data_IF_418133772544
#
_entry.id   IF_418133772544
#
_cell.length_a   1.000
_cell.length_b   1.000
_cell.length_c   1.000
_cell.angle_alpha   90.00
_cell.angle_beta   90.00
_cell.angle_gamma   90.00
#
_symmetry.space_group_name_H-M   'P 1'
#
loop_
_entity.id
_entity.type
_entity.pdbx_description
1 polymer ?
#
# COMPACT_ATOMS: atom_id res chain seq x y z
N UNK A 1 -36.30 16.82 -10.49
CA UNK A 1 -35.00 16.07 -10.72
C UNK A 1 -33.77 16.85 -10.99
N UNK A 2 -32.55 17.28 -10.89
CA UNK A 2 -31.73 18.13 -11.17
C UNK A 2 -30.68 17.86 -12.25
N UNK A 3 -31.55 18.28 -13.57
CA UNK A 3 -30.66 18.16 -14.75
C UNK A 3 -29.49 18.65 -14.97
N UNK A 4 -29.37 19.80 -13.76
CA UNK A 4 -27.91 20.16 -13.41
C UNK A 4 -26.85 18.85 -13.76
N UNK A 5 -27.00 17.43 -13.09
CA UNK A 5 -26.50 16.85 -12.56
C UNK A 5 -25.88 16.06 -14.04
N UNK A 6 -26.53 15.89 -15.74
CA UNK A 6 -26.29 15.66 -16.82
C UNK A 6 -25.71 16.74 -17.49
N UNK A 7 -25.65 18.15 -17.14
CA UNK A 7 -25.73 18.77 -17.79
C UNK A 7 -24.01 20.21 -17.42
N UNK A 8 -23.27 19.71 -16.11
CA UNK A 8 -22.82 20.00 -15.63
C UNK A 8 -21.66 19.24 -15.12
N UNK A 9 -19.94 19.57 -15.55
CA UNK A 9 -19.25 18.43 -15.63
C UNK A 9 -18.21 19.12 -14.42
N UNK A 10 -17.35 18.56 -13.61
CA UNK A 10 -16.08 18.74 -13.14
C UNK A 10 -14.68 18.38 -13.41
N UNK A 11 -14.10 19.16 -13.32
CA UNK A 11 -12.93 19.63 -13.94
C UNK A 11 -11.94 19.04 -13.35
N UNK A 12 -10.75 18.67 -13.62
CA UNK A 12 -9.65 19.23 -12.45
C UNK A 12 -9.23 20.95 -12.84
N UNK A 13 -8.35 21.64 -11.84
CA UNK A 13 -8.21 23.14 -11.86
C UNK A 13 -7.32 23.07 -10.80
N UNK A 14 -6.07 23.41 -11.10
CA UNK A 14 -4.94 23.24 -9.97
C UNK A 14 -4.77 24.65 -9.20
N UNK A 15 -5.27 26.22 -10.23
CA UNK A 15 -5.29 27.10 -9.85
C UNK A 15 -6.68 27.76 -8.98
N UNK A 16 -7.49 26.46 -8.96
CA UNK A 16 -8.38 26.71 -7.77
C UNK A 16 -8.17 26.26 -6.68
N UNK A 17 -7.33 27.21 -5.24
CA UNK A 17 -6.81 27.02 -4.08
C UNK A 17 -7.76 26.47 -3.10
N UNK A 18 -8.79 26.45 -3.31
CA UNK A 18 -10.08 26.26 -2.11
C UNK A 18 -10.70 24.64 -2.77
N UNK A 19 -10.95 24.45 -3.77
CA UNK A 19 -11.59 23.30 -4.21
C UNK A 19 -11.25 22.09 -5.09
N UNK A 20 -9.59 22.66 -6.02
CA UNK A 20 -9.22 21.86 -6.58
C UNK A 20 -9.86 21.61 -7.99
N UNK A 21 -11.30 21.96 -8.37
CA UNK A 21 -11.74 21.55 -9.62
C UNK A 21 -12.52 22.67 -9.85
N UNK A 22 -13.32 22.69 -10.86
CA UNK A 22 -14.13 23.89 -11.69
C UNK A 22 -15.27 23.28 -11.71
N UNK A 23 -16.22 23.53 -11.88
CA UNK A 23 -17.68 23.01 -12.37
C UNK A 23 -18.18 23.90 -13.84
N UNK A 24 -17.80 23.11 -14.50
CA UNK A 24 -18.32 23.75 -16.13
C UNK A 24 -19.41 23.19 -16.56
N UNK A 25 -20.19 24.53 -17.19
CA UNK A 25 -21.47 23.88 -17.52
C UNK A 25 -21.40 23.35 -19.03
N UNK A 26 -22.59 22.67 -19.44
CA UNK A 26 -22.71 22.27 -21.12
C UNK A 26 -23.68 22.48 -21.66
N UNK A 27 -23.76 23.15 -22.49
CA UNK A 27 -24.82 23.58 -22.64
C UNK A 27 -25.97 22.89 -23.66
N UNK A 28 -24.81 22.04 -24.69
CA UNK A 28 -25.13 20.76 -25.71
C UNK A 28 -25.84 19.69 -24.77
N UNK A 29 -25.35 19.41 -23.82
CA UNK A 29 -25.46 18.62 -22.85
C UNK A 29 -27.02 18.97 -22.06
N UNK A 30 -27.51 20.38 -21.58
CA UNK A 30 -28.20 20.40 -21.12
C UNK A 30 -29.87 20.66 -22.38
N UNK A 31 -29.43 21.04 -23.09
CA UNK A 31 -30.56 21.24 -24.31
C UNK A 31 -30.61 19.63 -24.85
N UNK A 32 -30.12 18.85 -25.01
CA UNK A 32 -30.38 17.39 -25.67
C UNK A 32 -30.92 17.13 -24.57
N UNK A 33 -30.44 17.14 -23.47
CA UNK A 33 -31.61 16.13 -22.34
C UNK A 33 -32.74 16.46 -22.31
N UNK A 34 -32.89 18.31 -22.01
CA UNK A 34 -33.88 18.50 -22.14
C UNK A 34 -35.18 17.84 -22.89
N UNK A 35 -34.80 18.30 -24.17
CA UNK A 35 -35.40 17.49 -25.50
C UNK A 35 -35.60 16.38 -25.66
N UNK A 36 -34.85 15.35 -25.06
CA UNK A 36 -35.01 14.19 -24.82
C UNK A 36 -35.95 13.08 -24.10
N UNK A 37 -35.78 14.20 -22.54
CA UNK A 37 -36.68 13.76 -21.82
C UNK A 37 -37.87 14.87 -21.85
N UNK A 38 -38.36 15.97 -22.28
CA UNK A 38 -39.34 16.29 -22.59
C UNK A 38 -40.51 15.78 -23.93
N UNK A 39 -39.70 15.03 -24.81
CA UNK A 39 -40.25 14.61 -25.60
C UNK A 39 -40.64 12.66 -25.28
N UNK A 40 -40.34 12.33 -24.00
CA UNK A 40 -40.68 11.20 -23.81
C UNK A 40 -42.18 10.71 -23.52
N UNK A 41 -42.85 9.99 -23.93
CA UNK A 41 -44.44 10.25 -23.21
C UNK A 41 -45.05 9.79 -22.09
N UNK A 42 -46.18 9.66 -21.67
CA UNK A 42 -46.32 10.06 -20.19
C UNK A 42 -46.39 8.80 -19.61
N UNK A 43 -46.70 7.91 -20.13
CA UNK A 43 -46.34 6.28 -19.89
C UNK A 43 -44.81 5.71 -19.47
N UNK A 44 -43.89 6.28 -19.99
CA UNK A 44 -42.48 6.13 -20.22
C UNK A 44 -41.67 6.71 -19.19
N UNK A 45 -42.60 7.90 -18.80
CA UNK A 45 -42.34 8.75 -17.27
C UNK A 45 -42.65 8.14 -15.99
N UNK A 46 -43.66 6.81 -16.03
CA UNK A 46 -44.27 6.44 -14.63
C UNK A 46 -43.69 4.87 -14.84
N UNK A 47 -42.79 4.60 -15.39
CA UNK A 47 -42.47 3.52 -15.14
C UNK A 47 -40.97 3.25 -14.60
N UNK A 48 -40.81 4.44 -14.13
CA UNK A 48 -39.44 4.88 -13.89
C UNK A 48 -38.89 4.65 -12.34
N UNK A 49 -38.42 3.97 -11.74
CA UNK A 49 -37.21 4.07 -11.04
C UNK A 49 -36.53 5.50 -11.42
N UNK A 50 -37.01 6.87 -11.77
CA UNK A 50 -36.64 7.62 -12.69
C UNK A 50 -34.77 7.66 -12.88
N UNK A 51 -33.99 7.82 -12.02
CA UNK A 51 -32.40 8.02 -12.69
C UNK A 51 -31.71 6.77 -12.96
N UNK A 52 -32.65 5.46 -12.81
CA UNK A 52 -31.70 4.34 -13.33
C UNK A 52 -32.44 4.59 -15.00
N UNK A 53 -33.60 4.23 -15.58
CA UNK A 53 -34.03 4.34 -16.65
C UNK A 53 -33.75 5.49 -17.54
N UNK A 54 -32.79 6.47 -16.89
CA UNK A 54 -32.62 7.41 -17.75
C UNK A 54 -30.83 7.48 -17.98
N UNK A 55 -29.89 6.50 -17.27
CA UNK A 55 -28.93 6.52 -17.19
C UNK A 55 -28.76 5.04 -18.14
N UNK A 56 -29.55 3.80 -18.15
CA UNK A 56 -29.92 2.86 -19.31
C UNK A 56 -29.88 3.56 -20.56
N UNK A 57 -31.15 3.96 -21.08
CA UNK A 57 -31.66 4.80 -22.13
C UNK A 57 -30.31 5.99 -22.59
N UNK A 58 -29.33 6.59 -21.80
CA UNK A 58 -28.51 7.68 -22.56
C UNK A 58 -27.35 6.65 -22.87
N UNK A 59 -26.90 4.99 -21.75
CA UNK A 59 -26.06 4.19 -22.11
C UNK A 59 -25.89 3.35 -23.39
N UNK A 60 -27.12 3.38 -23.39
CA UNK A 60 -27.72 2.06 -24.67
C UNK A 60 -27.39 3.12 -26.24
N UNK A 61 -27.52 3.88 -25.91
CA UNK A 61 -27.43 4.95 -27.00
C UNK A 61 -25.89 5.37 -27.31
N UNK A 62 -25.47 5.16 -26.23
CA UNK A 62 -23.87 5.87 -26.03
C UNK A 62 -22.71 4.55 -26.97
N UNK A 63 -23.64 3.63 -26.54
CA UNK A 63 -22.85 2.36 -27.10
C UNK A 63 -23.78 1.97 -28.52
N UNK A 64 -24.31 2.30 -28.89
CA UNK A 64 -25.15 2.13 -30.52
C UNK A 64 -25.88 1.18 -29.83
N UNK A 65 -26.14 0.24 -28.75
CA UNK A 65 -27.44 -1.11 -28.36
C UNK A 65 -28.41 -0.66 -29.51
N UNK A 66 -29.02 0.76 -29.41
CA UNK A 66 -30.39 1.04 -30.06
C UNK A 66 -30.43 1.57 -30.85
N UNK A 67 -30.21 0.83 -32.23
CA UNK A 67 -29.71 1.02 -34.31
C UNK A 67 -31.18 2.40 -34.04
N UNK A 68 -30.38 3.67 -34.48
CA UNK A 68 -31.60 4.59 -35.36
C UNK A 68 -31.10 4.22 -36.33
N UNK A 69 -32.61 4.58 -37.60
CA UNK A 69 -32.47 4.43 -39.00
C UNK A 69 -31.44 5.10 -39.85
N UNK A 70 -31.07 6.28 -39.00
CA UNK A 70 -29.90 7.59 -39.66
C UNK A 70 -28.79 8.01 -39.51
N UNK A 71 -27.72 7.49 -40.03
CA UNK A 71 -26.23 6.94 -39.11
C UNK A 71 -25.52 8.16 -38.72
N UNK A 72 -26.00 9.60 -39.33
CA UNK A 72 -25.50 10.89 -39.28
C UNK A 72 -26.22 11.72 -38.03
N UNK A 73 -27.61 11.31 -37.78
CA UNK A 73 -28.48 11.52 -36.54
C UNK A 73 -27.86 10.51 -35.36
N UNK A 74 -27.31 9.48 -35.62
CA UNK A 74 -26.68 8.47 -34.53
C UNK A 74 -25.67 8.75 -33.93
N UNK A 75 -24.59 9.00 -35.06
CA UNK A 75 -23.24 10.01 -34.31
C UNK A 75 -23.27 11.14 -33.39
N UNK A 76 -24.11 11.75 -33.88
CA UNK A 76 -24.39 12.95 -33.08
C UNK A 76 -25.23 12.57 -31.55
N UNK A 77 -26.10 11.80 -31.85
CA UNK A 77 -26.78 11.84 -30.15
C UNK A 77 -26.24 10.71 -29.41
N UNK A 78 -24.86 9.75 -30.02
CA UNK A 78 -23.74 8.76 -29.25
C UNK A 78 -23.44 10.15 -28.67
N UNK A 79 -22.84 10.92 -29.57
CA UNK A 79 -21.90 11.83 -28.69
C UNK A 79 -22.57 12.78 -27.61
N UNK A 80 -23.92 13.24 -27.74
CA UNK A 80 -24.35 13.94 -26.85
C UNK A 80 -25.18 13.37 -25.34
N UNK A 81 -25.58 11.88 -25.71
CA UNK A 81 -25.78 10.71 -24.83
C UNK A 81 -24.47 10.33 -23.96
N UNK A 82 -23.13 10.64 -24.42
CA UNK A 82 -21.56 10.37 -23.51
C UNK A 82 -21.44 11.29 -22.90
N UNK A 83 -22.01 12.69 -23.30
CA UNK A 83 -21.33 13.86 -23.26
C UNK A 83 -22.63 14.26 -21.71
N UNK A 84 -23.75 13.99 -21.64
CA UNK A 84 -24.69 13.70 -20.46
C UNK A 84 -24.14 12.67 -19.31
N UNK A 85 -23.67 11.24 -20.09
CA UNK A 85 -23.22 10.60 -18.61
C UNK A 85 -21.72 10.97 -18.35
N UNK A 86 -21.08 11.60 -18.87
CA UNK A 86 -19.77 12.07 -18.50
C UNK A 86 -19.85 13.05 -17.05
N UNK A 87 -20.74 14.29 -18.09
CA UNK A 87 -21.66 15.00 -16.69
C UNK A 87 -21.63 14.53 -15.36
N UNK A 88 -22.47 13.48 -15.40
CA UNK A 88 -23.07 12.71 -14.64
C UNK A 88 -22.02 12.02 -13.62
N UNK A 89 -20.88 11.18 -14.42
CA UNK A 89 -20.17 10.45 -13.93
C UNK A 89 -18.63 11.38 -12.58
N UNK A 90 -18.58 12.46 -13.63
CA UNK A 90 -17.58 13.32 -12.60
C UNK A 90 -18.01 14.13 -11.41
N UNK A 91 -19.15 13.57 -10.95
CA UNK A 91 -19.50 13.93 -9.78
C UNK A 91 -19.41 12.71 -8.54
N UNK A 92 -19.93 11.71 -8.94
CA UNK A 92 -19.36 10.23 -8.29
C UNK A 92 -17.68 9.56 -7.93
N UNK A 93 -17.06 10.30 -9.02
CA UNK A 93 -16.01 10.15 -9.04
C UNK A 93 -15.43 10.97 -8.04
N UNK A 94 -15.56 12.37 -8.49
CA UNK A 94 -15.08 13.33 -7.06
C UNK A 94 -15.43 13.17 -5.61
N UNK A 95 -16.66 12.42 -5.36
CA UNK A 95 -17.30 11.98 -4.40
C UNK A 95 -16.03 10.83 -3.43
N UNK A 96 -16.05 9.68 -4.62
CA UNK A 96 -14.78 9.02 -4.31
C UNK A 96 -13.23 9.21 -4.12
N UNK A 97 -13.17 10.56 -5.07
CA UNK A 97 -11.49 10.90 -4.30
C UNK A 97 -11.96 11.48 -2.59
N UNK A 98 -13.15 12.08 -2.56
CA UNK A 98 -13.37 13.05 -1.10
C UNK A 98 -13.00 11.73 -0.02
N UNK A 99 -14.16 10.74 -0.53
CA UNK A 99 -14.12 9.96 0.64
C UNK A 99 -12.99 9.30 1.07
N UNK A 100 -11.90 8.82 -0.14
CA UNK A 100 -10.99 7.79 -0.25
C UNK A 100 -9.99 9.03 0.86
N UNK A 101 -9.89 10.07 0.40
CA UNK A 101 -8.77 10.80 1.28
C UNK A 101 -9.13 10.80 2.85
N UNK A 102 -10.95 11.49 3.07
CA UNK A 102 -11.40 11.18 4.54
C UNK A 102 -10.88 9.99 5.59
N UNK A 103 -10.98 8.75 4.14
CA UNK A 103 -10.77 7.40 5.63
C UNK A 103 -9.07 7.04 5.55
N UNK A 104 -8.58 8.14 4.84
CA UNK A 104 -6.91 8.18 5.04
C UNK A 104 -6.17 9.24 5.75
N UNK A 105 -7.26 10.27 6.18
CA UNK A 105 -6.23 11.70 6.19
C UNK A 105 -5.89 11.63 7.87
N UNK A 106 -6.43 10.61 8.52
CA UNK A 106 -5.83 10.91 10.12
C UNK A 106 -4.59 10.63 10.38
N UNK A 107 -3.84 9.71 9.52
CA UNK A 107 -2.32 9.94 9.84
C UNK A 107 -1.50 10.18 8.63
N UNK A 108 -2.04 10.48 7.54
CA UNK A 108 -1.61 10.99 6.50
C UNK A 108 -1.61 12.55 6.19
N UNK A 109 -0.99 13.39 5.36
CA UNK A 109 -1.13 14.61 4.67
C UNK A 109 -1.61 14.46 3.15
N UNK A 110 -2.23 13.19 2.91
CA UNK A 110 -3.22 13.11 1.37
C UNK A 110 -3.85 13.98 1.57
N UNK A 111 -4.50 14.97 0.65
CA UNK A 111 -5.65 16.00 -0.09
C UNK A 111 -6.57 15.18 -0.96
N UNK A 112 -7.47 15.21 -0.89
CA UNK A 112 -8.49 14.87 -2.08
C UNK A 112 -8.00 15.53 -3.40
N UNK A 113 -7.62 16.65 -3.18
CA UNK A 113 -6.88 17.04 -4.46
C UNK A 113 -6.04 16.37 -5.59
N UNK A 114 -5.04 16.33 -4.69
CA UNK A 114 -4.08 15.51 -5.10
C UNK A 114 -4.51 14.21 -5.72
N UNK A 115 -5.52 13.62 -5.03
CA UNK A 115 -6.13 12.50 -6.42
C UNK A 115 -6.81 13.04 -8.18
N UNK A 116 -7.17 14.71 -7.68
CA UNK A 116 -8.14 14.79 -9.26
C UNK A 116 -7.57 14.75 -10.21
N UNK A 117 -6.07 15.12 -10.34
CA UNK A 117 -5.39 15.25 -11.45
C UNK A 117 -5.40 13.76 -12.28
N UNK A 118 -6.00 12.59 -11.95
CA UNK A 118 -5.68 11.92 -12.20
C UNK A 118 -7.09 10.94 -12.87
N UNK A 119 -7.91 11.47 -12.28
CA UNK A 119 -9.25 10.70 -12.49
C UNK A 119 -10.65 12.08 -13.04
N UNK A 120 -10.07 13.63 -12.80
CA UNK A 120 -11.29 14.55 -13.67
C UNK A 120 -10.37 15.17 -14.83
N UNK A 121 -9.83 14.46 -15.75
CA UNK A 121 -9.12 14.48 -16.83
C UNK A 121 -9.83 14.77 -17.85
N UNK A 122 -11.57 14.74 -17.74
CA UNK A 122 -12.73 15.36 -18.80
C UNK A 122 -12.86 16.64 -18.51
N UNK A 123 -12.58 17.48 -19.45
CA UNK A 123 -13.39 18.68 -19.56
C UNK A 123 -14.80 18.35 -20.53
N UNK A 124 -15.68 17.55 -21.00
CA UNK A 124 -16.49 17.64 -21.72
C UNK A 124 -17.02 18.48 -23.31
N UNK A 125 -15.68 18.69 -23.37
CA UNK A 125 -15.44 19.62 -25.14
C UNK A 125 -15.26 18.17 -26.03
N UNK A 126 -14.22 17.33 -26.35
CA UNK A 126 -13.99 16.47 -26.97
C UNK A 126 -15.19 15.58 -27.14
N UNK A 127 -15.49 15.75 -28.05
CA UNK A 127 -16.97 15.12 -28.68
C UNK A 127 -16.24 12.84 -28.65
N UNK A 128 -16.73 12.46 -28.01
CA UNK A 128 -16.07 11.04 -28.02
C UNK A 128 -17.45 9.99 -28.13
N UNK A 129 -17.17 9.38 -28.92
CA UNK A 129 -17.78 7.83 -28.96
C UNK A 129 -17.32 6.61 -28.57
N UNK A 130 -17.81 5.45 -28.40
CA UNK A 130 -16.92 3.92 -28.27
C UNK A 130 -16.78 3.09 -29.57
N UNK A 131 -15.89 2.42 -29.97
CA UNK A 131 -16.00 1.55 -31.07
C UNK A 131 -16.90 0.52 -30.74
N UNK A 132 -17.38 -0.09 -31.66
CA UNK A 132 -18.24 -1.28 -32.14
C UNK A 132 -18.09 -2.30 -30.56
N UNK A 133 -17.04 -2.71 -29.90
CA UNK A 133 -16.56 -3.38 -28.95
C UNK A 133 -16.77 -2.34 -27.92
N UNK A 134 -16.77 -1.49 -27.82
CA UNK A 134 -17.09 -0.55 -26.42
C UNK A 134 -15.81 -0.74 -25.40
N UNK A 135 -14.80 -0.38 -26.77
CA UNK A 135 -13.06 -0.78 -25.60
C UNK A 135 -12.36 0.63 -26.34
N UNK A 136 -12.37 0.80 -27.13
CA UNK A 136 -11.79 2.29 -28.08
C UNK A 136 -12.80 3.29 -27.49
N UNK A 137 -11.78 4.48 -27.49
CA UNK A 137 -12.53 5.86 -27.36
C UNK A 137 -11.98 6.57 -28.50
N UNK A 138 -12.87 6.62 -29.40
CA UNK A 138 -12.93 7.58 -30.95
C UNK A 138 -13.61 8.86 -30.79
N UNK A 139 -12.42 9.59 -31.27
CA UNK A 139 -12.87 11.27 -31.20
C UNK A 139 -13.87 11.34 -32.28
N UNK A 140 -14.94 12.10 -32.39
CA UNK A 140 -15.38 12.78 -33.83
C UNK A 140 -15.25 14.18 -34.31
N UNK A 141 -14.32 14.23 -35.10
CA UNK A 141 -13.93 15.10 -35.62
C UNK A 141 -14.98 16.43 -36.39
N UNK A 142 -15.05 17.39 -36.49
CA UNK A 142 -15.48 18.71 -36.83
C UNK A 142 -16.66 18.04 -38.58
N UNK A 143 -15.51 17.14 -39.41
CA UNK A 143 -16.32 16.90 -40.63
C UNK A 143 -17.06 15.60 -40.24
N UNK A 144 -17.30 15.44 -39.10
CA UNK A 144 -18.11 14.02 -38.51
C UNK A 144 -17.15 12.48 -39.13
N UNK A 145 -15.94 12.82 -39.06
CA UNK A 145 -14.63 11.43 -39.40
C UNK A 145 -15.09 11.18 -38.12
N UNK A 146 -14.51 9.69 -37.81
CA UNK A 146 -13.81 9.15 -36.42
C UNK A 146 -12.55 8.59 -36.26
N UNK A 147 -11.70 9.28 -35.44
CA UNK A 147 -10.08 9.27 -35.36
C UNK A 147 -10.06 8.42 -33.83
N UNK A 148 -8.81 7.75 -33.92
CA UNK A 148 -8.39 7.00 -32.63
C UNK A 148 -8.20 8.20 -31.87
N UNK A 149 -8.39 8.44 -30.28
CA UNK A 149 -8.43 9.34 -29.33
C UNK A 149 -6.80 9.42 -29.31
N UNK A 150 -6.25 10.61 -28.85
CA UNK A 150 -5.01 10.80 -28.21
C UNK A 150 -4.65 10.57 -26.74
N UNK A 151 -6.15 10.67 -26.37
CA UNK A 151 -5.73 10.21 -25.00
C UNK A 151 -6.95 9.63 -24.27
N UNK A 152 -7.11 8.92 -23.01
CA UNK A 152 -8.26 8.30 -22.24
C UNK A 152 -8.33 8.96 -21.33
N UNK A 153 -9.88 8.97 -21.65
CA UNK A 153 -10.75 9.64 -20.73
C UNK A 153 -11.42 8.66 -19.23
N UNK A 154 -11.30 9.35 -18.24
CA UNK A 154 -11.38 8.25 -17.17
C UNK A 154 -12.82 8.02 -16.76
N UNK A 155 -13.64 9.25 -17.12
CA UNK A 155 -15.13 9.14 -16.98
C UNK A 155 -15.63 7.95 -18.10
N UNK A 156 -14.87 7.92 -19.68
CA UNK A 156 -15.53 7.21 -20.07
C UNK A 156 -15.02 5.67 -20.41
N UNK A 157 -13.95 5.89 -19.10
CA UNK A 157 -13.12 4.38 -19.06
C UNK A 157 -14.20 3.14 -18.11
N UNK A 158 -14.71 4.31 -17.24
CA UNK A 158 -15.88 4.41 -16.24
C UNK A 158 -17.39 3.77 -16.53
N UNK A 159 -17.73 4.23 -18.07
CA UNK A 159 -19.31 3.93 -18.24
C UNK A 159 -18.64 3.16 -19.53
N UNK A 160 -17.51 2.52 -20.18
CA UNK A 160 -17.05 1.76 -20.88
C UNK A 160 -17.38 -0.04 -20.45
N UNK A 161 -16.92 0.09 -19.07
CA UNK A 161 -16.49 -0.92 -18.26
C UNK A 161 -18.15 -1.28 -17.77
N UNK A 162 -18.60 -0.35 -17.34
CA UNK A 162 -20.17 -0.67 -16.77
C UNK A 162 -21.01 -1.46 -17.27
N UNK A 163 -21.58 -2.53 -16.54
CA UNK A 163 -22.83 -3.90 -17.44
C UNK A 163 -24.17 -3.51 -17.23
N UNK A 164 -24.88 -3.13 -18.17
CA UNK A 164 -26.13 -3.26 -18.45
C UNK A 164 -26.69 -4.26 -17.52
N UNK A 165 -26.37 -5.36 -18.43
CA UNK A 165 -27.12 -6.76 -18.24
C UNK A 165 -27.10 -8.06 -17.50
N UNK A 166 -26.44 -6.73 -16.16
CA UNK A 166 -25.68 -8.07 -15.08
C UNK A 166 -26.97 -7.85 -14.30
N UNK A 167 -27.27 -9.04 -13.67
CA UNK A 167 -28.39 -9.39 -12.24
C UNK A 167 -28.17 -8.62 -10.99
N UNK A 168 -26.91 -8.42 -11.11
CA UNK A 168 -26.24 -8.17 -9.76
C UNK A 168 -25.55 -7.07 -9.66
N UNK A 169 -26.30 -5.99 -10.91
CA UNK A 169 -25.45 -4.80 -11.19
C UNK A 169 -25.46 -3.54 -10.35
N UNK A 170 -24.04 -2.94 -9.75
CA UNK A 170 -24.16 -1.86 -8.83
C UNK A 170 -24.83 -0.65 -9.68
N UNK A 171 -25.32 0.05 -8.94
CA UNK A 171 -25.83 1.59 -9.21
C UNK A 171 -24.40 2.41 -10.27
N UNK A 172 -24.80 3.22 -11.15
CA UNK A 172 -23.85 3.71 -11.64
C UNK A 172 -22.86 4.85 -10.60
N UNK A 173 -23.37 5.11 -9.87
CA UNK A 173 -22.60 6.01 -8.58
C UNK A 173 -21.23 5.00 -7.95
N UNK A 174 -22.14 3.77 -7.47
CA UNK A 174 -21.55 2.87 -7.25
C UNK A 174 -20.16 2.14 -7.64
N UNK A 175 -20.18 1.82 -8.98
CA UNK A 175 -19.40 1.76 -10.02
C UNK A 175 -18.61 2.77 -10.45
N UNK A 176 -19.06 3.97 -10.50
CA UNK A 176 -17.28 5.01 -10.83
C UNK A 176 -16.94 5.18 -9.43
N UNK A 177 -17.92 4.76 -7.94
CA UNK A 177 -17.11 4.94 -6.62
C UNK A 177 -15.39 3.65 -7.04
N UNK A 178 -16.31 2.36 -6.90
CA UNK A 178 -15.42 1.16 -7.11
C UNK A 178 -14.24 1.44 -8.46
N UNK A 179 -14.48 1.60 -9.41
CA UNK A 179 -13.71 1.79 -10.60
C UNK A 179 -12.54 3.43 -10.31
N UNK A 180 -13.03 4.50 -9.63
CA UNK A 180 -11.87 5.38 -9.35
C UNK A 180 -10.97 4.58 -8.10
N UNK A 181 -11.42 3.76 -7.11
CA UNK A 181 -10.80 3.44 -5.84
C UNK A 181 -9.52 2.29 -6.43
N UNK A 182 -10.22 1.65 -7.63
CA UNK A 182 -9.48 0.86 -8.60
C UNK A 182 -8.24 1.61 -9.46
N UNK A 183 -8.35 2.46 -9.35
CA UNK A 183 -7.65 3.98 -10.05
C UNK A 183 -5.77 3.15 -10.21
N UNK A 184 -5.17 2.83 -10.80
CA UNK A 184 -3.46 2.54 -11.01
C UNK A 184 -2.87 3.38 -10.37
N UNK A 185 -3.24 4.90 -10.64
CA UNK A 185 -2.28 6.10 -10.11
C UNK A 185 -2.66 6.67 -8.84
N UNK A 186 -3.85 6.34 -8.87
CA UNK A 186 -4.94 6.94 -7.54
C UNK A 186 -4.09 5.84 -6.45
N UNK A 187 -3.80 4.35 -6.31
CA UNK A 187 -3.65 3.23 -5.81
C UNK A 187 -1.61 3.79 -5.76
N UNK A 188 -0.87 4.41 -6.86
CA UNK A 188 0.13 4.25 -6.46
C UNK A 188 0.58 5.98 -5.38
N UNK A 189 -0.35 6.56 -5.68
CA UNK A 189 -0.22 7.78 -5.19
C UNK A 189 -0.80 7.46 -3.26
N UNK A 190 -1.93 6.73 -3.17
CA UNK A 190 -1.85 6.53 -2.10
C UNK A 190 -0.67 5.57 -1.03
N UNK A 191 -0.05 4.96 -2.29
CA UNK A 191 0.78 4.05 -1.82
C UNK A 191 2.36 5.03 -0.84
N UNK A 192 2.52 5.95 -2.22
CA UNK A 192 3.58 6.80 -2.04
C UNK A 192 3.43 7.72 -0.68
N UNK A 193 2.21 7.94 -0.68
CA UNK A 193 1.50 8.61 0.98
C UNK A 193 1.84 8.04 1.88
N UNK A 194 2.33 6.53 1.66
CA UNK A 194 2.63 5.69 2.98
C UNK A 194 1.19 4.79 3.46
N UNK A 195 0.22 4.76 2.88
CA UNK A 195 -0.67 4.03 2.71
C UNK A 195 -1.26 2.49 2.36
N UNK A 196 -1.03 1.70 3.51
CA UNK A 196 -1.07 0.64 3.04
C UNK A 196 -1.86 -0.14 2.21
N UNK A 197 -1.37 0.02 1.01
CA UNK A 197 -2.32 -0.74 -0.23
C UNK A 197 -2.81 -2.36 0.08
N UNK A 198 -1.92 -3.21 1.40
CA UNK A 198 -1.85 -4.13 1.52
C UNK A 198 -1.32 -3.99 3.67
N UNK A 199 -2.87 -4.99 3.78
CA UNK A 199 -2.61 -4.98 5.47
C UNK A 199 -1.36 -5.41 6.01
N UNK A 200 -1.40 -5.08 6.86
CA UNK A 200 0.61 -4.91 8.07
C UNK A 200 0.15 -6.74 8.14
N UNK A 201 -0.59 -7.63 7.97
CA UNK A 201 -0.30 -8.94 8.11
C UNK A 201 0.28 -9.62 6.11
N UNK A 202 -0.83 -8.85 5.47
CA UNK A 202 -0.01 -9.13 4.22
C UNK A 202 1.63 -8.63 3.68
N UNK A 203 2.19 -7.72 4.53
CA UNK A 203 2.93 -7.17 4.30
C UNK A 203 3.91 -8.61 5.27
N UNK A 204 3.11 -8.61 6.32
CA UNK A 204 4.54 -10.01 7.32
C UNK A 204 4.51 -10.88 5.78
N UNK A 205 3.35 -11.64 5.57
CA UNK A 205 3.21 -12.69 4.46
C UNK A 205 3.87 -12.33 3.27
N UNK A 206 4.10 -11.30 3.05
CA UNK A 206 5.11 -11.15 1.55
C UNK A 206 6.60 -10.98 1.66
N UNK A 207 6.90 -10.48 3.28
CA UNK A 207 8.45 -10.63 3.55
C UNK A 207 9.06 -12.16 2.59
N UNK A 208 9.87 -11.51 1.52
CA UNK A 208 10.92 -12.69 1.21
C UNK A 208 12.48 -13.23 1.84
N UNK A 209 12.79 -14.19 1.99
CA UNK A 209 13.94 -14.78 2.36
C UNK A 209 14.88 -13.78 2.25
N UNK A 210 15.24 -12.64 1.62
CA UNK A 210 16.09 -11.94 1.58
C UNK A 210 16.23 -10.66 2.94
N UNK A 211 14.77 -10.32 2.70
CA UNK A 211 14.27 -8.97 3.44
C UNK A 211 14.34 -9.64 5.28
N UNK A 212 14.25 -11.31 5.12
CA UNK A 212 14.18 -11.98 6.34
C UNK A 212 15.48 -11.86 6.69
N UNK A 213 16.68 -11.92 6.34
CA UNK A 213 18.34 -11.70 6.53
C UNK A 213 18.65 -10.40 6.91
N UNK A 214 17.72 -9.49 6.83
CA UNK A 214 18.09 -8.25 6.96
C UNK A 214 17.12 -7.57 8.12
N UNK A 215 16.57 -8.61 8.48
CA UNK A 215 15.55 -8.27 10.06
C UNK A 215 16.33 -8.98 11.28
N UNK A 216 16.45 -8.36 12.44
CA UNK A 216 17.05 -8.77 14.17
C UNK A 216 16.62 -10.20 14.32
N UNK A 217 17.81 -10.97 14.56
CA UNK A 217 17.74 -12.36 14.72
C UNK A 217 15.77 -13.09 15.28
N UNK A 218 16.01 -11.97 16.43
CA UNK A 218 14.45 -12.38 17.32
C UNK A 218 13.09 -11.97 16.44
N UNK A 219 13.16 -10.56 15.68
CA UNK A 219 12.07 -10.61 14.50
C UNK A 219 12.23 -11.86 13.58
N UNK A 220 13.13 -11.87 12.87
CA UNK A 220 13.44 -13.04 11.95
C UNK A 220 12.53 -14.08 12.36
N UNK A 221 12.72 -14.60 13.73
CA UNK A 221 12.10 -16.05 14.35
C UNK A 221 10.55 -15.86 14.67
N UNK A 222 9.94 -14.81 14.70
CA UNK A 222 8.57 -14.14 14.99
C UNK A 222 8.24 -14.33 13.33
N UNK A 223 8.94 -13.72 12.38
CA UNK A 223 7.93 -14.03 11.15
C UNK A 223 8.35 -15.63 10.51
N UNK A 224 9.04 -15.92 10.61
CA UNK A 224 9.38 -17.49 10.41
C UNK A 224 8.21 -18.15 11.02
N UNK A 225 7.49 -18.01 12.30
CA UNK A 225 6.19 -18.58 12.79
C UNK A 225 5.38 -17.94 12.43
N UNK A 226 5.52 -17.17 12.00
CA UNK A 226 4.15 -16.57 11.63
C UNK A 226 3.84 -17.05 10.21
N UNK A 227 5.12 -17.17 9.44
CA UNK A 227 4.65 -17.78 8.09
C UNK A 227 4.41 -19.42 8.17
N UNK A 228 4.93 -20.00 9.13
CA UNK A 228 4.70 -21.50 9.62
C UNK A 228 3.34 -21.66 9.88
N UNK A 229 2.47 -21.08 10.82
CA UNK A 229 1.03 -20.92 11.21
C UNK A 229 0.45 -20.58 10.34
N UNK A 230 0.26 -19.51 9.28
CA UNK A 230 -0.63 -19.19 8.19
C UNK A 230 -0.36 -19.76 7.13
N UNK A 231 1.11 -20.88 6.42
CA UNK A 231 0.97 -21.46 5.43
C UNK A 231 0.60 -22.78 6.02
N UNK A 232 0.22 -23.55 6.93
CA UNK A 232 -0.43 -24.75 7.56
C UNK A 232 -2.03 -24.36 7.55
N UNK A 233 -2.42 -23.16 8.17
CA UNK A 233 -3.64 -22.93 8.05
C UNK A 233 -4.61 -22.96 6.14
N UNK A 234 -3.67 -21.77 5.80
CA UNK A 234 -3.97 -22.23 3.86
C UNK A 234 -4.21 -23.15 3.39
N UNK A 235 -3.00 -24.31 3.96
CA UNK A 235 -2.94 -25.51 3.04
C UNK A 235 -4.53 -26.67 3.68
N UNK A 236 -4.69 -26.46 5.21
CA UNK A 236 -6.05 -26.80 5.72
C UNK A 236 -7.45 -26.44 4.95
N UNK A 237 -7.73 -24.71 4.74
CA UNK A 237 -8.65 -24.25 3.86
C UNK A 237 -8.56 -24.54 2.09
N UNK A 238 -7.17 -24.91 1.69
CA UNK A 238 -7.24 -25.59 0.75
C UNK A 238 -7.84 -26.69 0.87
N UNK A 239 -7.72 -27.78 1.62
CA UNK A 239 -7.97 -29.14 1.61
C UNK A 239 -9.50 -29.32 2.05
N UNK A 240 -9.73 -28.27 2.91
CA UNK A 240 -11.41 -28.46 2.94
C UNK A 240 -11.98 -27.71 1.56
N UNK A 241 -11.70 -27.68 0.60
CA UNK A 241 -12.22 -26.31 -0.42
C UNK A 241 -12.16 -27.23 -1.77
N UNK A 242 -13.07 -28.67 -1.45
CA UNK A 242 -13.18 -29.27 -2.86
C UNK A 242 -14.93 -28.89 -2.93
N UNK A 243 -15.46 -28.51 -2.36
CA UNK A 243 -16.93 -27.91 -3.01
C UNK A 243 -17.63 -26.47 -3.02
N UNK A 244 -16.33 -25.64 -2.17
CA UNK A 244 -16.99 -23.63 -2.31
C UNK A 244 -16.12 -22.96 -3.02
N UNK A 245 -16.69 -22.49 -4.61
CA UNK A 245 -16.02 -21.90 -5.26
C UNK A 245 -16.07 -20.40 -4.79
N UNK A 246 -16.14 -20.07 -3.56
CA UNK A 246 -17.00 -18.40 -3.72
C UNK A 246 -16.12 -17.56 -2.31
N UNK A 247 -15.09 -17.95 -1.62
CA UNK A 247 -14.65 -16.98 -0.89
C UNK A 247 -13.74 -16.04 -1.16
N UNK A 248 -13.56 -15.00 -1.97
CA UNK A 248 -12.59 -14.27 -1.78
C UNK A 248 -11.39 -13.87 -1.08
N UNK A 249 -11.97 -14.09 0.57
CA UNK A 249 -10.89 -14.14 1.26
C UNK A 249 -9.60 -15.15 1.60
N UNK A 250 -10.18 -15.50 1.26
CA UNK A 250 -8.47 -17.18 0.88
C UNK A 250 -6.89 -16.33 0.72
N UNK A 251 -6.82 -15.55 -0.62
CA UNK A 251 -6.28 -15.01 -0.84
C UNK A 251 -5.51 -13.54 -0.03
N UNK A 252 -6.55 -13.25 0.95
CA UNK A 252 -5.95 -12.26 2.09
C UNK A 252 -4.96 -12.61 3.18
N UNK A 253 -4.31 -12.45 3.34
CA UNK A 253 -3.67 -12.01 5.06
C UNK A 253 -4.80 -11.45 5.65
N UNK A 254 -5.63 -11.61 6.60
CA UNK A 254 -6.38 -11.39 7.39
C UNK A 254 -5.37 -11.49 8.77
N UNK A 255 -5.77 -10.25 9.94
CA UNK A 255 -5.41 -10.38 11.09
C UNK A 255 -5.62 -11.50 11.56
N UNK A 256 -4.43 -11.86 12.76
CA UNK A 256 -4.57 -13.11 13.65
C UNK A 256 -5.56 -13.48 14.40
N UNK A 257 -6.18 -14.52 13.96
CA UNK A 257 -7.36 -14.88 15.06
C UNK A 257 -6.60 -15.23 16.83
N UNK A 258 -6.84 -15.57 17.53
CA UNK A 258 -6.76 -15.51 18.78
C UNK A 258 -5.92 -16.95 18.92
N UNK A 259 -6.80 -18.03 18.05
CA UNK A 259 -6.38 -19.35 17.59
C UNK A 259 -4.74 -19.29 17.21
N UNK A 260 -4.54 -18.48 15.96
CA UNK A 260 -3.38 -18.63 15.37
C UNK A 260 -2.25 -18.09 16.22
N UNK A 261 -2.50 -17.26 17.02
CA UNK A 261 -1.66 -16.44 17.97
C UNK A 261 -1.64 -17.38 19.10
N UNK A 262 -2.43 -18.24 19.52
CA UNK A 262 -1.84 -19.27 20.71
C UNK A 262 -1.35 -20.28 19.76
N UNK A 263 -1.20 -20.70 18.85
CA UNK A 263 -0.57 -22.04 17.84
C UNK A 263 0.90 -21.46 18.19
N UNK A 264 1.55 -19.64 17.85
CA UNK A 264 2.50 -19.34 17.72
C UNK A 264 2.90 -19.28 18.64
N UNK A 265 2.50 -19.00 19.94
CA UNK A 265 2.99 -18.60 21.74
C UNK A 265 3.45 -20.48 21.91
N UNK A 266 3.21 -21.43 21.16
CA UNK A 266 3.08 -23.00 21.54
C UNK A 266 4.58 -22.89 20.61
N UNK A 267 4.91 -22.78 19.34
CA UNK A 267 5.98 -22.59 18.57
C UNK A 267 6.88 -21.71 19.11
N UNK A 268 7.01 -20.53 19.72
CA UNK A 268 8.24 -19.49 19.91
C UNK A 268 9.58 -20.10 20.96
N UNK A 269 9.05 -20.86 22.16
CA UNK A 269 9.18 -21.40 23.10
C UNK A 269 10.90 -22.45 22.35
N UNK A 270 10.29 -23.27 21.62
CA UNK A 270 11.53 -23.95 20.72
C UNK A 270 12.42 -23.37 19.57
N UNK A 271 12.17 -22.37 19.14
CA UNK A 271 13.01 -21.22 18.23
C UNK A 271 13.52 -19.74 19.32
N UNK A 272 13.85 -20.62 20.87
CA UNK A 272 14.76 -19.94 21.79
C UNK A 272 14.06 -18.06 22.30
N UNK A 273 13.07 -17.80 21.79
CA UNK A 273 11.95 -16.63 21.82
C UNK A 273 10.90 -16.92 23.02
N UNK A 274 11.17 -16.10 24.01
CA UNK A 274 10.08 -15.93 25.00
C UNK A 274 9.25 -14.84 25.32
N UNK A 275 7.70 -15.01 25.09
CA UNK A 275 6.32 -14.20 25.00
C UNK A 275 5.64 -14.50 26.05
N UNK A 276 5.15 -13.67 26.46
CA UNK A 276 4.43 -14.55 27.94
C UNK A 276 2.45 -14.24 27.89
N UNK A 277 2.17 -13.61 26.39
CA UNK A 277 1.25 -13.11 26.07
C UNK A 277 1.23 -13.08 24.80
N UNK A 278 -0.58 -13.57 24.42
CA UNK A 278 -1.05 -13.11 22.91
C UNK A 278 -1.18 -11.88 22.78
N UNK A 279 -1.48 -10.86 23.62
CA UNK A 279 -1.19 -9.47 23.01
C UNK A 279 0.03 -8.96 22.72
N UNK A 280 0.88 -9.55 23.89
CA UNK A 280 2.68 -9.15 24.08
C UNK A 280 2.74 -9.23 22.12
N UNK A 281 2.69 -10.89 22.11
CA UNK A 281 2.47 -11.40 20.42
C UNK A 281 2.21 -10.60 19.74
N UNK A 282 0.81 -9.87 19.60
CA UNK A 282 0.25 -9.20 18.51
C UNK A 282 0.91 -7.41 18.48
N UNK A 283 1.17 -7.21 19.72
CA UNK A 283 1.83 -6.09 19.67
C UNK A 283 3.46 -6.01 19.19
N UNK A 284 4.11 -6.91 19.37
CA UNK A 284 5.30 -7.61 18.54
C UNK A 284 5.11 -7.68 17.22
N UNK A 285 4.46 -8.46 16.86
CA UNK A 285 4.24 -8.07 15.30
C UNK A 285 3.58 -7.34 14.38
N UNK A 286 2.71 -6.27 15.20
CA UNK A 286 2.29 -4.88 14.80
C UNK A 286 3.57 -4.23 14.89
N UNK A 287 4.29 -4.23 15.72
CA UNK A 287 5.47 -3.81 16.04
C UNK A 287 6.77 -4.08 14.65
N UNK A 288 6.82 -5.23 14.20
CA UNK A 288 7.81 -5.89 12.95
C UNK A 288 6.58 -5.00 11.49
N UNK A 289 5.62 -5.25 11.56
CA UNK A 289 4.81 -4.89 10.50
C UNK A 289 4.64 -3.09 10.56
N UNK A 290 4.31 -2.99 11.12
CA UNK A 290 5.21 -1.48 11.19
C UNK A 290 6.42 -0.65 10.64
N UNK A 291 7.39 -1.42 11.03
CA UNK A 291 8.76 -1.20 11.16
C UNK A 291 9.35 -1.52 9.52
N UNK A 292 8.40 -2.82 8.79
CA UNK A 292 8.79 -3.28 7.30
C UNK A 292 7.66 -2.34 6.49
N UNK A 293 6.36 -2.19 7.16
CA UNK A 293 6.00 -0.55 6.19
C UNK A 293 6.63 0.53 6.12
N UNK A 294 7.25 1.54 7.23
CA UNK A 294 8.13 1.95 7.05
C UNK A 294 9.36 2.14 6.14
N UNK A 295 9.27 0.82 5.85
CA UNK A 295 10.89 0.56 5.45
C UNK A 295 10.72 0.52 3.45
N UNK A 296 9.23 0.01 3.34
CA UNK A 296 8.27 -0.25 1.80
C UNK A 296 7.99 1.62 1.59
N UNK A 297 7.78 1.92 2.42
CA UNK A 297 7.62 3.66 1.96
C UNK A 297 8.93 4.27 1.53
N UNK A 298 9.58 4.15 2.55
CA UNK A 298 11.25 4.95 2.05
C UNK A 298 11.66 4.57 0.51
N UNK A 299 11.80 3.19 0.79
CA UNK A 299 12.22 2.51 -0.14
C UNK A 299 11.42 3.26 -1.75
N UNK A 300 10.15 3.14 -1.34
CA UNK A 300 9.49 3.82 -2.63
C UNK A 300 9.50 5.62 -2.97
N UNK A 301 9.84 6.17 -1.74
CA UNK A 301 9.85 7.81 -1.97
C UNK A 301 10.82 8.15 -1.87
N UNK A 302 12.18 7.20 -1.46
CA UNK A 302 13.48 7.91 -1.13
C UNK A 302 13.99 8.42 -0.04
N UNK A 303 12.92 9.00 0.88
CA UNK A 303 13.29 9.64 1.82
C UNK A 303 11.74 8.85 3.12
N UNK A 304 12.26 8.62 4.00
CA UNK A 304 11.35 8.36 5.55
C UNK A 304 10.40 9.46 5.45
N UNK A 305 9.49 8.92 6.38
CA UNK A 305 8.22 9.78 6.32
C UNK A 305 8.15 10.96 7.68
N UNK A 306 8.97 12.38 7.03
CA UNK A 306 9.14 13.39 7.52
C UNK A 306 7.71 14.25 8.31
N UNK A 307 7.61 14.66 9.21
CA UNK A 307 6.87 15.81 9.53
C UNK A 307 7.18 16.72 9.75
N UNK A 308 7.17 17.77 8.73
CA UNK A 308 7.10 19.43 8.70
C UNK A 308 7.00 20.03 10.01
N UNK A 309 8.11 20.43 10.67
CA UNK A 309 7.70 20.71 12.03
C UNK A 309 6.46 22.14 12.19
N UNK A 310 6.25 22.72 11.62
CA UNK A 310 5.26 23.48 11.08
C UNK A 310 4.60 23.21 10.07
N UNK A 311 2.90 23.10 11.08
CA UNK A 311 2.11 22.29 10.07
C UNK A 311 1.09 23.61 10.58
N UNK A 312 0.22 23.75 9.09
CA UNK A 312 -1.28 24.63 9.75
C UNK A 312 -2.43 23.54 10.09
N UNK A 313 -3.27 24.09 11.25
CA UNK A 313 -4.22 23.72 11.19
C UNK A 313 -5.05 24.21 9.88
N UNK A 314 -5.58 22.34 9.62
CA UNK A 314 -7.04 22.64 8.44
C UNK A 314 -7.59 23.31 8.77
N UNK A 315 -8.56 23.49 9.49
CA UNK A 315 -9.84 24.15 9.40
C UNK A 315 -9.44 25.53 10.28
N UNK A 316 -8.46 25.98 11.07
CA UNK A 316 -8.11 27.45 11.49
C UNK A 316 -7.15 28.27 10.57
N UNK A 317 -6.23 27.24 9.69
CA UNK A 317 -5.64 28.33 8.76
C UNK A 317 -4.33 29.22 10.11
N UNK A 318 -4.01 28.41 10.95
CA UNK A 318 -3.54 29.07 11.65
C UNK A 318 -1.95 27.97 11.78
N UNK A 319 -1.02 28.30 12.21
CA UNK A 319 0.35 27.97 12.70
C UNK A 319 0.43 27.69 13.88
N UNK A 320 0.29 25.65 14.46
CA UNK A 320 0.23 24.89 15.42
C UNK A 320 1.43 24.79 15.60
N UNK A 321 2.55 25.47 16.79
CA UNK A 321 3.82 24.74 16.40
C UNK A 321 3.44 23.25 17.39
N UNK A 322 3.94 22.56 16.73
CA UNK A 322 3.87 21.24 17.64
C UNK A 322 5.24 20.55 18.30
N UNK A 323 4.63 20.79 19.68
CA UNK A 323 5.19 20.34 20.86
C UNK A 323 6.39 18.85 20.16
N UNK A 324 7.60 19.40 20.61
CA UNK A 324 8.73 18.26 20.26
C UNK A 324 8.10 16.91 21.47
N UNK A 325 8.60 16.10 20.96
CA UNK A 325 8.30 14.75 21.90
C UNK A 325 9.11 15.14 23.12
N UNK A 326 9.24 15.42 24.26
CA UNK A 326 10.12 15.46 25.81
C UNK A 326 10.82 14.21 25.72
N UNK A 327 12.14 14.67 25.40
CA UNK A 327 13.22 13.53 25.50
C UNK A 327 13.33 13.08 26.60
N UNK A 328 12.20 13.29 27.53
CA UNK A 328 12.39 12.15 28.75
C UNK A 328 11.08 11.59 28.93
N UNK A 329 10.19 11.78 27.87
CA UNK A 329 9.41 10.60 27.31
C UNK A 329 9.85 9.01 27.08
N UNK A 330 10.03 8.57 27.91
CA UNK A 330 10.20 7.05 27.95
C UNK A 330 9.70 6.05 26.71
N UNK A 331 9.54 6.43 25.75
CA UNK A 331 9.26 5.52 24.95
C UNK A 331 9.77 4.35 25.06
N UNK A 332 9.00 3.64 25.23
CA UNK A 332 9.15 1.82 25.18
C UNK A 332 10.05 1.25 23.85
N UNK A 333 9.78 1.98 23.03
CA UNK A 333 10.05 1.67 21.64
C UNK A 333 12.03 1.69 21.84
N UNK A 334 12.45 2.99 22.24
CA UNK A 334 13.80 3.21 22.47
C UNK A 334 14.55 2.77 23.37
N UNK A 335 13.75 2.17 24.78
CA UNK A 335 14.24 1.46 25.53
C UNK A 335 14.63 -0.48 24.79
N UNK A 336 13.76 -0.52 24.34
CA UNK A 336 14.21 -2.02 23.32
C UNK A 336 15.38 -2.19 21.99
N UNK A 337 15.33 -1.17 21.52
CA UNK A 337 16.41 -1.00 20.82
C UNK A 337 17.73 -0.37 21.26
N UNK A 338 17.43 0.09 22.41
CA UNK A 338 18.93 0.39 23.23
C UNK A 338 19.55 -1.18 24.19
N UNK A 339 18.74 -1.95 24.34
CA UNK A 339 18.57 -3.01 24.76
C UNK A 339 19.74 -3.95 23.99
N UNK A 340 18.74 -4.18 22.63
CA UNK A 340 19.27 -4.72 21.48
C UNK A 340 20.58 -4.10 20.57
N UNK A 341 20.87 -2.77 20.52
CA UNK A 341 22.22 -2.25 20.20
C UNK A 341 23.29 -2.94 20.88
N UNK A 342 22.89 -2.38 22.91
CA UNK A 342 23.57 -3.11 23.21
C UNK A 342 23.83 -4.52 23.72
N UNK A 343 22.87 -5.65 22.70
CA UNK A 343 23.34 -6.87 22.87
C UNK A 343 24.34 -7.29 21.40
N UNK A 344 23.63 -6.31 20.18
CA UNK A 344 24.63 -6.16 19.29
C UNK A 344 26.33 -5.93 19.33
N UNK A 345 26.02 -4.87 19.82
CA UNK A 345 27.73 -4.17 20.34
C UNK A 345 28.86 -5.04 21.51
N UNK A 346 27.91 -6.04 22.61
CA UNK A 346 28.77 -6.57 23.26
C UNK A 346 29.20 -7.90 22.14
N UNK A 347 28.25 -8.57 21.76
CA UNK A 347 28.74 -9.96 20.70
C UNK A 347 29.82 -9.66 19.77
N UNK A 348 29.69 -8.12 19.21
CA UNK A 348 30.72 -7.61 18.03
C UNK A 348 32.00 -7.28 19.09
N UNK A 349 31.87 -6.90 20.03
CA UNK A 349 33.18 -7.02 20.75
C UNK A 349 33.80 -8.04 21.76
N UNK A 350 33.15 -9.05 21.79
CA UNK A 350 33.67 -10.23 22.04
C UNK A 350 34.51 -11.35 20.64
N UNK A 351 33.42 -11.04 19.62
CA UNK A 351 34.32 -11.84 18.44
C UNK A 351 35.79 -10.27 17.95
N UNK A 352 35.02 -9.71 18.04
CA UNK A 352 37.02 -8.56 18.04
C UNK A 352 38.16 -9.16 18.72
N UNK A 353 37.79 -9.22 20.14
CA UNK A 353 38.47 -9.50 21.15
C UNK A 353 38.92 -10.79 20.44
N UNK A 354 38.57 -11.72 20.53
CA UNK A 354 38.57 -13.22 20.59
C UNK A 354 39.80 -13.08 18.88
N UNK A 355 38.93 -12.30 17.98
CA UNK A 355 40.07 -12.43 16.99
C UNK A 355 41.80 -11.93 17.22
N UNK A 356 41.74 -10.32 17.89
CA UNK A 356 42.59 -10.38 18.08
C UNK A 356 43.38 -10.45 18.83
N UNK A 357 42.69 -11.15 19.85
CA UNK A 357 43.82 -12.40 21.02
C UNK A 357 44.48 -13.64 20.07
N UNK A 358 43.48 -14.11 19.43
CA UNK A 358 44.33 -15.22 18.51
C UNK A 358 44.79 -14.46 17.58
N UNK A 359 45.06 -13.54 17.05
CA UNK A 359 46.03 -12.93 16.18
C UNK A 359 47.39 -12.74 17.38
N UNK A 360 47.18 -11.70 17.97
CA UNK A 360 48.50 -11.47 19.11
C UNK A 360 49.16 -12.42 19.37
N UNK A 361 48.63 -13.81 19.91
CA UNK A 361 49.12 -15.18 20.06
C UNK A 361 49.87 -15.81 19.07
N UNK A 362 49.14 -15.85 17.88
CA UNK A 362 50.04 -16.46 16.42
C UNK A 362 51.01 -15.45 15.97
N UNK A 363 51.05 -14.09 16.00
CA UNK A 363 52.30 -13.05 16.03
C UNK A 363 53.29 -13.67 16.94
N UNK A 364 52.37 -13.75 18.48
CA UNK A 364 53.90 -14.16 19.72
C UNK A 364 54.66 -14.78 19.33
N UNK A 365 53.71 -16.46 19.22
CA UNK A 365 54.32 -17.52 18.86
C UNK A 365 55.45 -17.91 17.83
N UNK A 366 54.60 -17.26 16.22
CA UNK A 366 55.56 -16.68 15.11
C UNK A 366 57.03 -16.53 15.70
N UNK A 367 56.65 -15.09 16.27
CA UNK A 367 58.24 -14.26 16.59
C UNK A 367 59.16 -15.09 17.47
N UNK A 368 59.30 -16.45 18.15
CA UNK A 368 59.53 -16.84 19.26
C UNK A 368 60.11 -17.87 18.29
N UNK A 369 59.03 -18.21 17.53
CA UNK A 369 60.09 -20.03 16.63
C UNK A 369 61.03 -19.39 15.78
N UNK A 370 61.37 -17.99 15.26
CA UNK A 370 62.48 -17.31 14.94
C UNK A 370 63.36 -16.91 15.78
N UNK A 371 63.18 -17.20 16.85
CA UNK A 371 64.33 -17.02 17.71
C UNK A 371 65.08 -17.98 18.19
N UNK A 372 66.34 -18.01 17.54
CA UNK A 372 67.23 -18.91 18.37
C UNK A 372 67.55 -19.53 19.97
N UNK A 373 66.82 -18.32 20.73
CA UNK A 373 67.45 -19.07 21.84
C UNK A 373 65.97 -19.34 22.10
N UNK A 374 64.80 -19.07 22.10
CA UNK A 374 63.03 -19.09 22.58
C UNK A 374 62.06 -19.91 21.81
N UNK A 375 62.81 -20.37 20.71
CA UNK A 375 62.16 -21.42 20.01
C UNK A 375 62.10 -22.45 20.11
N UNK A 376 62.53 -22.93 21.58
CA UNK A 376 61.53 -24.62 22.23
C UNK A 376 60.37 -24.40 23.23
N UNK A 377 60.65 -22.60 23.35
CA UNK A 377 59.05 -22.32 24.42
C UNK A 377 58.03 -21.72 23.40
N UNK A 378 57.94 -21.79 21.93
CA UNK A 378 57.19 -21.11 21.31
C UNK A 378 55.46 -22.60 21.65
N UNK A 379 56.06 -23.39 21.18
CA UNK A 379 55.12 -24.84 21.64
C UNK A 379 54.60 -24.72 22.91
N UNK A 380 54.63 -23.86 23.97
CA UNK A 380 54.57 -23.96 25.58
C UNK A 380 53.54 -22.89 25.68
N UNK A 381 53.80 -21.54 25.11
CA UNK A 381 52.87 -20.79 25.13
C UNK A 381 51.46 -20.57 25.19
N UNK A 382 50.52 -21.37 24.45
CA UNK A 382 49.27 -21.67 24.60
C UNK A 382 48.97 -22.53 25.67
N UNK A 383 49.49 -23.66 26.27
CA UNK A 383 49.84 -23.99 27.68
C UNK A 383 49.93 -23.32 28.87
N UNK A 384 50.85 -22.56 28.56
CA UNK A 384 50.73 -21.62 29.90
C UNK A 384 49.50 -20.68 29.61
N UNK A 385 49.50 -20.07 29.14
CA UNK A 385 48.46 -18.94 29.03
C UNK A 385 46.94 -19.94 29.64
N UNK A 386 47.02 -20.88 29.47
CA UNK A 386 45.69 -21.51 29.88
C UNK A 386 45.74 -22.14 31.03
N UNK A 387 47.14 -22.22 31.55
CA UNK A 387 46.98 -22.42 32.97
C UNK A 387 46.99 -21.29 34.22
N UNK A 388 47.66 -20.10 33.58
CA UNK A 388 47.47 -18.72 34.27
C UNK A 388 46.80 -18.21 34.01
N UNK A 389 45.51 -18.19 33.13
CA UNK A 389 43.97 -17.37 33.03
C UNK A 389 42.88 -18.27 33.01
N UNK A 390 42.77 -19.51 32.95
CA UNK A 390 41.45 -20.62 33.01
C UNK A 390 41.77 -21.64 34.34
N UNK A 391 43.25 -21.87 34.61
CA UNK A 391 43.32 -22.51 35.64
C UNK A 391 43.92 -21.60 36.98
N UNK A 392 44.17 -20.42 36.96
CA UNK A 392 44.52 -19.46 38.10
C UNK A 392 45.91 -19.75 39.06
N UNK A 393 46.57 -20.82 37.92
CA UNK A 393 47.98 -21.00 38.52
C UNK A 393 48.97 -19.86 38.73
N UNK A 394 49.98 -20.29 39.73
CA UNK A 394 50.86 -19.30 39.61
C UNK A 394 52.27 -19.09 39.11
N UNK A 395 52.77 -18.20 38.24
CA UNK A 395 54.21 -18.26 37.39
C UNK A 395 55.17 -19.33 37.58
N UNK A 396 55.12 -19.47 39.19
CA UNK A 396 55.99 -20.73 39.83
C UNK A 396 56.02 -22.24 39.34
N UNK A 397 54.14 -22.47 38.89
CA UNK A 397 54.13 -23.79 38.97
C UNK A 397 54.13 -24.07 37.19
N UNK A 398 53.28 -23.23 37.05
CA UNK A 398 53.64 -23.08 35.48
C UNK A 398 55.18 -23.40 34.98
N UNK A 399 55.89 -22.80 35.42
CA UNK A 399 57.32 -23.27 34.71
C UNK A 399 57.83 -24.78 35.26
N UNK A 400 57.18 -24.75 36.18
CA UNK A 400 57.68 -26.69 36.56
C UNK A 400 56.91 -27.27 35.59
N UNK A 401 55.88 -27.21 35.45
CA UNK A 401 54.62 -27.86 34.57
C UNK A 401 54.93 -27.94 33.32
N UNK A 402 55.48 -26.55 32.84
CA UNK A 402 55.61 -26.44 31.33
C UNK A 402 57.09 -26.45 30.94
N UNK A 403 58.35 -27.38 32.41
CA UNK A 403 59.30 -27.07 32.03
C UNK A 403 60.06 -26.28 31.28
N UNK A 404 59.84 -25.14 32.31
CA UNK A 404 60.29 -23.49 31.38
C UNK A 404 61.85 -23.27 32.09
N UNK A 405 62.29 -24.27 32.95
CA UNK A 405 63.73 -24.57 33.56
C UNK A 405 65.28 -24.47 32.71
#
# INVERSE_FOLDING_TARGET
MDASRYSTIRVFDPTNNEKGYKVCHQQEAQEFFQQTLLGLDQKERLLAQWERGIQDLLLSWFRAELSTVDTTCDTKYRVLAGLCLRCYVSMPILKACKKLASQFCLDYRLTYRELLSYVLNDDGKTPIILDSDGKAQLVVNKQGEIEPGLGQFFTIDVLASYRLNSPARFSLDNWAYLKTKQHPDIKRCLAEQGLPLSSNWSLLGRVKLRHLEQLYPRDRKLVETFHTVYSQDRQQQRRHRVNHKLNPRVNQCLEPRDDQLQDMLHLLPERGVIINSTKELHKELTRIAKGLQEEEIWSRRGSPIWEPLEARDPETGEYVPKELPDLNSINTIDHLGQSELQDFLEQGLIEVLDHAIAQALAEHIASLEQSRRYACFASKVIPGFRFLYCEGKSLKEIATVVKMT
#
